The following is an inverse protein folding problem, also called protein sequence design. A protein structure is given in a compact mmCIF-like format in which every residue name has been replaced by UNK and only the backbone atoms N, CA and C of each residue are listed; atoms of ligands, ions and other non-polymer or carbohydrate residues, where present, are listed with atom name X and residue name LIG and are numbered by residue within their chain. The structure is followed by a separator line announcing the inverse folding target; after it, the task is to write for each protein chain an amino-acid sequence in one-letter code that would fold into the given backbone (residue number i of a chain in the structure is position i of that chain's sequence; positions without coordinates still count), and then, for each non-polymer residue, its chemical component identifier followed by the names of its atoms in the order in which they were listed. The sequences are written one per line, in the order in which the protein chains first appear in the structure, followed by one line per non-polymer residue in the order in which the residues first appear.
data_IF_586224396579
#
_entry.id   IF_586224396579
#
_cell.length_a   1.000
_cell.length_b   1.000
_cell.length_c   1.000
_cell.angle_alpha   90.00
_cell.angle_beta   90.00
_cell.angle_gamma   90.00
#
_symmetry.space_group_name_H-M   'P 1'
#
loop_
_entity.id
_entity.type
_entity.pdbx_description
1 polymer ?
#
# COMPACT_ATOMS: atom_id res chain seq x y z
N UNK A 1 2.86 -1.29 -27.96
CA UNK A 1 2.96 0.38 -27.86
C UNK A 1 4.84 0.53 -27.07
N UNK A 2 5.84 1.09 -27.91
CA UNK A 2 6.66 1.23 -27.70
C UNK A 2 6.95 2.53 -25.86
N UNK A 3 7.46 2.15 -24.63
CA UNK A 3 7.22 2.64 -23.72
C UNK A 3 8.08 4.29 -23.94
N UNK A 4 7.68 5.15 -24.26
CA UNK A 4 8.61 6.59 -23.73
C UNK A 4 9.70 6.13 -23.21
N UNK A 5 11.01 6.98 -24.05
CA UNK A 5 12.27 6.78 -23.17
C UNK A 5 11.79 7.52 -21.89
N UNK A 6 10.94 8.06 -21.78
CA UNK A 6 10.36 9.03 -20.25
C UNK A 6 9.66 7.70 -19.53
N UNK A 7 9.26 7.20 -19.64
CA UNK A 7 8.46 6.55 -19.19
C UNK A 7 9.67 5.15 -18.63
N UNK A 8 10.28 4.57 -19.50
CA UNK A 8 11.64 3.75 -19.41
C UNK A 8 12.12 4.15 -18.10
N UNK A 9 12.62 5.65 -18.03
CA UNK A 9 13.40 6.23 -17.28
C UNK A 9 12.91 6.34 -16.36
N UNK A 10 11.78 6.25 -16.08
CA UNK A 10 10.48 6.48 -14.74
C UNK A 10 11.03 5.50 -13.89
N UNK A 11 10.26 3.93 -14.54
CA UNK A 11 9.95 2.92 -14.31
C UNK A 11 11.85 2.53 -13.72
N UNK A 12 12.73 2.63 -14.25
CA UNK A 12 14.20 2.35 -13.74
C UNK A 12 14.46 2.71 -12.10
N UNK A 13 13.82 4.33 -12.67
CA UNK A 13 14.02 5.30 -11.28
C UNK A 13 13.21 4.81 -9.91
N UNK A 14 11.97 4.19 -10.08
CA UNK A 14 11.61 4.15 -9.29
C UNK A 14 11.48 2.38 -8.89
N UNK A 15 12.17 1.61 -9.68
CA UNK A 15 12.80 0.07 -9.13
C UNK A 15 13.98 0.73 -8.38
N UNK A 16 14.64 1.46 -8.48
CA UNK A 16 15.74 1.80 -7.58
C UNK A 16 15.64 2.49 -6.35
N UNK A 17 14.26 3.56 -6.53
CA UNK A 17 13.94 4.04 -5.37
C UNK A 17 13.01 3.23 -4.15
N UNK A 18 12.83 2.20 -4.89
CA UNK A 18 12.09 0.58 -3.55
C UNK A 18 13.04 0.21 -3.25
N UNK A 19 14.34 -0.31 -4.17
CA UNK A 19 15.22 -0.56 -3.86
C UNK A 19 15.98 -0.30 -2.61
N UNK A 20 16.40 1.46 -2.61
CA UNK A 20 16.88 2.41 -1.53
C UNK A 20 15.83 2.09 -0.12
N UNK A 21 14.53 2.10 -0.67
CA UNK A 21 13.38 2.00 0.49
C UNK A 21 13.91 0.77 1.17
N UNK A 22 14.04 -0.33 0.34
CA UNK A 22 14.04 -1.38 1.29
C UNK A 22 14.97 -1.70 1.92
N UNK A 23 16.65 -1.35 1.10
CA UNK A 23 17.95 -1.11 2.35
C UNK A 23 17.77 -0.44 3.53
N UNK A 24 18.43 -0.68 4.69
CA UNK A 24 18.68 0.49 5.83
C UNK A 24 18.94 1.73 5.64
N UNK A 25 18.08 2.59 5.84
CA UNK A 25 18.47 3.95 5.69
C UNK A 25 18.91 4.75 6.92
N UNK A 26 19.73 5.54 6.53
CA UNK A 26 20.24 6.73 7.66
C UNK A 26 18.97 7.45 7.22
N UNK A 27 18.63 8.37 8.09
CA UNK A 27 18.02 9.53 8.22
C UNK A 27 18.38 10.66 7.18
N UNK A 28 19.72 10.56 7.34
CA UNK A 28 20.51 11.92 6.64
C UNK A 28 20.78 11.87 5.32
N UNK A 29 19.74 10.31 4.67
CA UNK A 29 20.10 10.24 3.04
C UNK A 29 19.69 11.12 2.02
N UNK A 30 19.67 12.41 2.36
CA UNK A 30 19.05 13.02 1.07
C UNK A 30 18.78 12.91 -0.61
N UNK A 31 19.50 11.56 -1.00
CA UNK A 31 19.45 10.69 -1.91
C UNK A 31 18.03 10.37 -2.28
N UNK A 32 17.32 9.84 -1.71
CA UNK A 32 15.95 9.48 -1.85
C UNK A 32 15.19 10.43 -1.87
N UNK A 33 15.31 11.57 -0.77
CA UNK A 33 14.31 12.59 -1.15
C UNK A 33 14.22 13.42 -2.63
N UNK A 34 16.03 13.53 -2.98
CA UNK A 34 15.90 14.01 -4.71
C UNK A 34 15.48 13.02 -5.82
N UNK A 35 15.62 12.13 -5.47
CA UNK A 35 14.92 10.78 -6.32
C UNK A 35 13.73 10.48 -6.45
N UNK A 36 12.50 11.08 -4.93
CA UNK A 36 11.11 11.14 -5.06
C UNK A 36 11.12 12.41 -5.93
N UNK A 37 11.54 13.60 -5.48
CA UNK A 37 11.25 15.07 -6.21
C UNK A 37 11.40 14.44 -7.72
N UNK A 38 12.67 13.81 -8.34
CA UNK A 38 12.68 13.64 -9.61
C UNK A 38 12.16 12.52 -10.50
N UNK A 39 11.24 12.18 -9.35
CA UNK A 39 10.17 10.91 -10.22
C UNK A 39 8.77 12.18 -10.05
N UNK A 40 8.47 12.36 -9.07
CA UNK A 40 7.52 13.84 -9.16
C UNK A 40 7.63 14.79 -11.00
N UNK A 41 8.51 14.78 -10.56
CA UNK A 41 8.86 15.92 -11.96
C UNK A 41 9.13 15.32 -13.31
N UNK A 42 9.61 13.82 -13.18
CA UNK A 42 9.22 13.04 -14.69
C UNK A 42 7.60 12.08 -14.80
N UNK A 43 6.85 12.20 -13.37
CA UNK A 43 5.09 11.96 -13.62
C UNK A 43 4.54 13.27 -14.33
N UNK A 44 4.96 14.13 -13.96
CA UNK A 44 4.15 15.58 -14.48
C UNK A 44 4.74 15.29 -15.69
N UNK A 45 5.82 15.22 -16.30
CA UNK A 45 6.33 15.59 -17.40
C UNK A 45 5.95 14.31 -18.10
N UNK A 46 5.40 13.50 -17.85
CA UNK A 46 4.45 12.33 -18.31
C UNK A 46 3.70 12.56 -18.58
N UNK A 47 2.49 12.89 -17.93
CA UNK A 47 0.77 13.53 -17.66
C UNK A 47 1.53 14.30 -18.93
N UNK A 48 2.05 15.14 -19.19
CA UNK A 48 1.96 16.69 -20.04
C UNK A 48 2.75 15.77 -21.38
N UNK A 49 3.44 14.46 -21.98
CA UNK A 49 3.61 14.13 -22.93
C UNK A 49 2.78 13.87 -23.76
N UNK A 50 2.55 13.86 -24.89
CA UNK A 50 1.67 13.62 -26.19
C UNK A 50 1.75 11.97 -25.89
N UNK A 51 2.67 11.31 -26.12
CA UNK A 51 2.93 9.76 -25.57
C UNK A 51 2.21 9.04 -24.23
N UNK A 52 1.42 9.61 -24.12
CA UNK A 52 0.20 9.19 -22.59
C UNK A 52 0.26 7.49 -22.36
N UNK A 53 0.96 6.88 -21.63
CA UNK A 53 0.55 5.54 -21.72
C UNK A 53 -0.94 5.27 -20.99
N UNK A 54 -1.64 4.39 -21.25
CA UNK A 54 -2.73 4.05 -20.40
C UNK A 54 -3.14 4.48 -19.09
N UNK A 55 -4.43 5.44 -18.76
CA UNK A 55 -4.56 6.03 -18.05
C UNK A 55 -4.03 5.14 -16.25
N UNK A 56 -4.57 4.15 -16.69
CA UNK A 56 -4.05 3.07 -15.44
C UNK A 56 -2.92 2.54 -15.19
N UNK A 57 -1.53 2.81 -16.23
CA UNK A 57 -0.44 2.69 -15.85
C UNK A 57 -0.23 4.24 -14.56
N UNK A 58 0.01 5.25 -15.73
CA UNK A 58 -0.14 6.69 -14.70
C UNK A 58 -0.40 6.50 -13.32
N UNK A 59 -1.67 6.30 -13.12
CA UNK A 59 -2.15 5.94 -12.13
C UNK A 59 -1.29 5.08 -10.82
N UNK A 60 -1.35 3.83 -11.20
CA UNK A 60 -0.19 2.98 -10.60
C UNK A 60 1.29 3.94 -10.36
N UNK A 61 1.57 4.55 -11.27
CA UNK A 61 3.08 5.43 -11.41
C UNK A 61 2.73 6.57 -10.15
N UNK A 62 1.93 6.98 -9.98
CA UNK A 62 1.55 7.91 -8.55
C UNK A 62 1.38 7.60 -7.83
N UNK A 63 0.40 6.43 -7.83
CA UNK A 63 0.02 5.94 -6.28
C UNK A 63 1.52 5.81 -5.81
N UNK A 64 2.88 5.46 -6.60
CA UNK A 64 3.65 4.65 -5.92
C UNK A 64 4.64 5.70 -5.22
N UNK A 65 4.66 6.67 -6.20
CA UNK A 65 5.50 7.91 -5.99
C UNK A 65 4.46 8.52 -4.38
N UNK A 66 3.67 8.67 -4.52
CA UNK A 66 3.04 9.57 -3.59
C UNK A 66 3.66 8.04 -2.02
N UNK A 67 3.42 6.83 -1.98
CA UNK A 67 3.34 6.40 -1.19
C UNK A 67 5.07 6.51 -0.64
N UNK A 68 6.45 6.20 -1.86
CA UNK A 68 7.18 6.46 -1.44
C UNK A 68 7.85 7.93 -0.75
N UNK A 69 6.76 8.79 -0.98
CA UNK A 69 6.77 10.17 -0.02
C UNK A 69 6.36 10.38 0.95
N UNK A 70 5.33 9.33 1.31
CA UNK A 70 4.75 9.23 3.00
C UNK A 70 5.79 8.31 3.45
N UNK A 71 6.27 7.35 3.18
CA UNK A 71 7.05 6.63 4.06
C UNK A 71 8.44 7.85 3.99
N UNK A 72 9.07 8.96 3.75
CA UNK A 72 10.04 9.26 3.15
C UNK A 72 9.27 9.89 4.67
N UNK A 73 8.49 10.96 4.79
CA UNK A 73 7.59 11.56 6.08
C UNK A 73 7.62 10.84 6.89
N UNK A 74 6.96 9.74 6.85
CA UNK A 74 6.97 8.53 8.45
C UNK A 74 8.24 8.22 8.67
N UNK A 75 9.66 8.52 8.02
CA UNK A 75 11.14 8.07 8.88
C UNK A 75 11.57 9.82 9.41
N UNK A 76 10.73 10.36 8.59
CA UNK A 76 11.42 11.75 9.19
C UNK A 76 10.73 12.13 10.46
N UNK A 77 10.06 11.90 10.93
CA UNK A 77 9.19 11.42 12.29
C UNK A 77 9.69 11.19 13.48
N UNK A 78 10.37 12.10 13.94
CA UNK A 78 11.89 11.30 15.23
C UNK A 78 11.10 10.53 16.50
N UNK A 79 10.17 10.43 16.62
CA UNK A 79 9.01 9.63 17.46
C UNK A 79 8.98 7.89 17.00
N UNK A 80 9.37 7.21 17.57
CA UNK A 80 9.48 5.65 16.91
C UNK A 80 8.08 4.96 17.35
N UNK A 81 7.14 6.55 18.06
CA UNK A 81 5.96 5.63 18.44
C UNK A 81 5.21 6.64 17.68
N UNK A 82 5.11 7.59 16.96
CA UNK A 82 4.81 8.12 15.85
C UNK A 82 4.74 7.33 14.74
N UNK A 83 5.61 6.95 13.92
CA UNK A 83 6.41 5.93 12.96
C UNK A 83 5.48 4.71 13.10
N UNK A 84 4.80 4.30 14.16
CA UNK A 84 4.29 2.85 14.55
C UNK A 84 2.46 3.85 14.19
N UNK A 85 2.53 4.43 14.56
CA UNK A 85 0.67 4.78 14.45
C UNK A 85 0.69 4.96 13.10
N UNK A 86 1.66 6.05 12.35
CA UNK A 86 1.40 6.14 11.01
C UNK A 86 1.56 5.07 10.50
N UNK A 87 2.46 3.81 10.49
CA UNK A 87 2.24 2.68 9.77
C UNK A 87 1.14 1.99 9.82
N UNK A 88 0.40 1.95 10.95
CA UNK A 88 -1.00 1.01 11.38
C UNK A 88 -1.79 2.27 10.23
N UNK A 89 -2.20 3.65 9.91
CA UNK A 89 -3.02 3.89 9.24
C UNK A 89 -2.13 3.70 7.48
N UNK A 90 -1.17 3.41 6.98
CA UNK A 90 -0.93 3.19 5.92
C UNK A 90 -1.15 1.77 5.91
N UNK A 91 -2.50 1.67 5.42
CA UNK A 91 -3.19 0.34 5.57
C UNK A 91 -2.64 -0.43 4.44
N UNK A 92 -2.30 -1.65 4.50
CA UNK A 92 -2.66 -2.41 3.37
C UNK A 92 -2.82 -2.09 1.97
N UNK A 93 -2.30 -1.42 0.94
CA UNK A 93 -3.26 -0.75 -0.18
C UNK A 93 -3.38 -2.28 -0.93
N UNK A 94 -4.57 -2.66 -1.01
CA UNK A 94 -5.63 -3.66 -1.34
C UNK A 94 -5.23 -5.08 -1.68
N UNK A 95 -6.21 -6.08 -1.27
CA UNK A 95 -5.75 -7.52 -1.95
C UNK A 95 -5.78 -7.75 -3.15
N UNK A 96 -4.64 -8.50 -4.06
CA UNK A 96 -4.87 -8.53 -5.72
C UNK A 96 -5.58 -9.19 -5.94
N UNK A 97 -6.58 -8.47 -6.38
CA UNK A 97 -7.61 -9.38 -7.42
C UNK A 97 -7.14 -9.68 -8.59
N UNK A 98 -5.81 -9.77 -8.77
CA UNK A 98 -5.45 -10.34 -9.75
C UNK A 98 -4.38 -11.16 -9.38
N UNK A 99 -4.28 -13.07 -9.73
CA UNK A 99 -3.55 -14.21 -8.96
C UNK A 99 -2.49 -13.96 -10.10
N UNK A 100 -1.99 -13.05 -10.91
CA UNK A 100 -0.69 -13.08 -11.47
C UNK A 100 0.79 -11.84 -11.09
N UNK A 101 0.41 -11.19 -10.46
CA UNK A 101 1.08 -10.11 -9.42
C UNK A 101 2.17 -11.08 -8.90
N UNK A 102 2.98 -10.75 -9.36
CA UNK A 102 4.42 -11.47 -8.37
C UNK A 102 4.58 -10.88 -7.09
N UNK A 103 4.14 -11.10 -5.78
CA UNK A 103 4.44 -10.34 -4.39
C UNK A 103 4.75 -9.46 -4.96
N UNK A 104 4.24 -7.79 -4.72
CA UNK A 104 5.30 -6.40 -5.17
C UNK A 104 5.59 -6.08 -3.98
N UNK A 105 6.94 -6.05 -3.93
CA UNK A 105 8.20 -5.93 -2.77
C UNK A 105 7.76 -4.45 -2.32
N UNK A 106 6.33 -3.79 -2.31
CA UNK A 106 5.79 -3.13 -1.52
C UNK A 106 5.01 -3.70 -0.35
N UNK A 107 4.63 -5.16 -0.13
CA UNK A 107 3.71 -5.79 0.85
C UNK A 107 5.26 -6.64 1.68
N UNK A 108 6.29 -6.89 1.08
CA UNK A 108 6.96 -7.56 2.35
C UNK A 108 7.87 -6.11 2.92
N UNK A 109 8.17 -5.37 2.40
CA UNK A 109 8.78 -3.48 2.67
C UNK A 109 7.55 -3.65 4.06
N UNK A 110 6.30 -3.57 3.47
CA UNK A 110 5.01 -3.66 4.48
C UNK A 110 5.37 -3.98 6.27
N UNK A 111 5.61 -5.56 5.67
CA UNK A 111 5.40 -6.66 6.54
C UNK A 111 6.90 -6.89 7.35
N UNK A 112 7.79 -6.10 6.91
CA UNK A 112 9.25 -6.08 7.18
C UNK A 112 9.42 -4.80 8.09
N UNK A 113 8.77 -3.91 8.03
CA UNK A 113 8.53 -2.52 8.63
C UNK A 113 8.26 -2.45 9.57
N UNK A 114 6.77 -3.20 9.84
CA UNK A 114 5.52 -3.74 10.49
C UNK A 114 6.26 -4.49 11.59
N UNK A 115 7.24 -5.76 11.19
CA UNK A 115 7.77 -6.64 11.88
C UNK A 115 9.06 -5.84 12.76
N UNK A 116 9.58 -5.04 12.64
CA UNK A 116 10.82 -4.09 12.62
C UNK A 116 10.39 -2.87 13.92
N UNK A 117 8.92 -2.41 13.39
CA UNK A 117 8.58 -1.60 14.66
C UNK A 117 8.17 -2.36 16.00
N UNK A 118 7.75 -2.83 15.73
CA UNK A 118 6.98 -3.78 16.95
C UNK A 118 7.98 -4.65 17.89
N UNK A 119 9.31 -5.03 16.86
CA UNK A 119 10.37 -5.24 17.76
C UNK A 119 11.55 -4.28 18.47
N UNK A 120 10.85 -3.03 17.95
CA UNK A 120 11.73 -2.08 18.51
C UNK A 120 10.42 -1.52 19.26
N UNK A 121 9.14 -1.54 19.84
CA UNK A 121 8.64 -1.25 20.49
C UNK A 121 8.80 -2.47 21.34
N UNK A 122 8.86 -3.33 21.26
CA UNK A 122 8.79 -4.35 22.39
C UNK A 122 10.83 -4.24 23.43
N UNK A 123 11.71 -3.94 22.44
CA UNK A 123 13.00 -3.80 23.17
C UNK A 123 12.70 -2.37 24.19
N UNK A 124 12.35 -1.44 23.85
CA UNK A 124 11.94 -0.17 24.30
C UNK A 124 10.83 -0.29 25.83
N UNK A 125 9.88 -1.17 25.36
CA UNK A 125 8.98 -1.93 26.44
C UNK A 125 9.80 -2.28 27.34
N UNK A 126 10.39 -3.11 27.17
CA UNK A 126 11.60 -4.41 27.76
C UNK A 126 12.54 -4.03 28.05
N UNK A 127 13.05 -2.52 28.12
CA UNK A 127 14.41 -1.88 28.02
C UNK A 127 15.43 -2.55 28.03
N UNK A 128 15.11 -3.38 26.75
CA UNK A 128 16.29 -4.38 26.56
C UNK A 128 17.46 -3.64 26.24
N UNK A 129 17.56 -2.17 25.54
CA UNK A 129 18.24 -1.09 24.44
C UNK A 129 18.90 -0.30 25.86
N UNK A 130 19.19 -0.06 27.19
CA UNK A 130 19.36 0.06 28.31
C UNK A 130 20.62 -1.22 28.40
N UNK A 131 21.38 -0.43 27.66
CA UNK A 131 23.04 -1.09 28.02
C UNK A 131 23.04 -0.27 29.26
N UNK A 132 23.76 -1.57 30.47
CA UNK A 132 23.95 -1.02 32.02
C UNK A 132 22.94 -0.93 32.97
N UNK A 133 23.33 -1.64 33.95
CA UNK A 133 23.65 -2.73 33.77
C UNK A 133 22.71 -3.35 34.97
N UNK A 134 22.58 -5.04 34.65
CA UNK A 134 22.49 -6.08 35.97
C UNK A 134 21.50 -5.69 37.52
N UNK A 135 20.69 -4.75 37.36
CA UNK A 135 20.20 -4.69 38.74
C UNK A 135 19.72 -6.22 39.50
N UNK A 136 20.35 -6.80 39.74
CA UNK A 136 20.28 -8.41 40.04
C UNK A 136 19.73 -8.74 41.12
N UNK A 137 18.45 -8.50 41.78
CA UNK A 137 17.48 -8.79 41.92
C UNK A 137 17.59 -10.00 43.00
N UNK A 138 18.47 -10.10 43.13
CA UNK A 138 19.15 -11.94 43.72
C UNK A 138 20.51 -11.92 44.59
N UNK A 139 20.70 -10.72 45.14
CA UNK A 139 21.41 -11.33 46.40
C UNK A 139 20.59 -10.79 47.78
N UNK A 140 19.72 -11.88 48.20
CA UNK A 140 19.83 -12.52 49.67
C UNK A 140 21.37 -13.19 50.14
N UNK A 141 21.70 -12.31 50.18
CA UNK A 141 23.26 -12.42 51.36
C UNK A 141 22.14 -12.12 52.67
N UNK A 142 21.84 -13.63 53.10
CA UNK A 142 21.88 -13.50 54.72
C UNK A 142 23.17 -13.02 55.48
N UNK A 143 23.30 -11.76 56.22
CA UNK A 143 24.16 -11.22 57.22
C UNK A 143 22.92 -11.54 58.04
N UNK A 144 23.67 -12.52 59.51
CA UNK A 144 23.11 -12.58 60.38
C UNK A 144 23.94 -11.81 61.17
N UNK A 145 23.26 -10.15 61.75
CA UNK A 145 24.05 -9.78 62.66
C UNK A 145 23.20 -8.53 63.04
N UNK A 146 22.35 -9.14 64.12
CA UNK A 146 21.62 -8.38 65.58
C UNK A 146 21.89 -6.99 65.02
N UNK A 147 20.95 -5.89 65.19
CA UNK A 147 20.69 -5.61 66.52
C UNK A 147 18.79 -5.14 66.08
N UNK A 148 17.63 -4.83 67.75
CA UNK A 148 16.72 -5.49 67.79
C UNK A 148 15.83 -3.92 67.21
N UNK A 149 16.22 -4.02 66.20
CA UNK A 149 15.32 -2.35 65.06
C UNK A 149 13.55 -2.62 66.03
N UNK A 150 13.60 -1.27 67.06
CA UNK A 150 11.99 -0.89 67.14
C UNK A 150 10.93 -1.52 66.34
N UNK A 151 10.29 -2.52 67.10
CA UNK A 151 8.93 -3.00 66.23
C UNK A 151 8.15 -1.84 65.70
N UNK A 152 8.18 -0.55 66.32
CA UNK A 152 7.37 0.52 65.62
C UNK A 152 8.37 0.59 64.21
N UNK A 153 8.95 0.83 63.97
CA UNK A 153 9.86 1.13 63.08
C UNK A 153 9.82 0.18 61.78
N UNK A 154 9.86 -1.01 62.55
CA UNK A 154 9.14 -2.44 61.47
C UNK A 154 7.79 -1.99 60.88
N UNK A 155 6.79 -1.63 61.99
CA UNK A 155 5.42 -1.65 61.59
C UNK A 155 5.08 -0.32 60.51
N UNK A 156 6.01 0.79 60.61
CA UNK A 156 5.85 2.15 59.70
C UNK A 156 6.35 1.75 58.79
N UNK A 157 7.54 0.64 58.70
CA UNK A 157 8.12 0.61 56.84
C UNK A 157 6.87 -0.80 56.50
N UNK A 158 6.52 -1.62 57.38
CA UNK A 158 5.73 -2.51 56.42
C UNK A 158 4.51 -1.66 56.25
N UNK A 159 3.92 -0.62 57.06
CA UNK A 159 2.81 0.38 56.31
C UNK A 159 2.94 1.06 54.68
N UNK A 160 4.45 1.55 54.97
CA UNK A 160 5.27 1.95 54.38
C UNK A 160 5.06 1.22 52.65
N UNK A 161 5.14 0.39 53.19
CA UNK A 161 5.65 -0.72 52.07
C UNK A 161 4.34 -1.21 51.55
N UNK A 162 2.98 -1.77 52.55
CA UNK A 162 1.66 -1.76 52.25
C UNK A 162 0.67 -1.00 51.04
N UNK A 163 1.26 0.74 51.79
CA UNK A 163 0.63 1.94 50.98
C UNK A 163 1.21 1.47 49.65
N UNK A 164 2.58 1.45 49.50
CA UNK A 164 3.20 1.75 48.24
C UNK A 164 2.63 0.27 47.14
N UNK A 165 2.35 -0.94 47.58
CA UNK A 165 1.71 -1.82 47.01
C UNK A 165 -0.18 -1.57 46.55
N UNK A 166 -0.61 -0.45 47.64
CA UNK A 166 -1.61 -0.47 47.43
C UNK A 166 -1.82 0.13 45.92
N UNK A 167 -1.28 1.36 46.05
CA UNK A 167 -1.08 2.50 44.86
C UNK A 167 -0.23 2.01 43.78
N UNK A 168 0.62 0.88 43.54
CA UNK A 168 0.91 0.45 42.67
C UNK A 168 -0.41 -0.16 42.00
N UNK A 169 -1.28 -1.25 42.99
CA UNK A 169 -2.44 -1.89 42.39
C UNK A 169 -3.24 -1.08 41.65
N UNK A 170 -3.58 0.10 42.37
CA UNK A 170 -4.80 1.19 41.77
C UNK A 170 -4.17 1.44 40.80
N UNK A 171 -2.72 2.06 40.33
CA UNK A 171 -2.17 2.34 39.17
C UNK A 171 -2.61 1.26 38.00
N UNK A 172 -1.95 0.21 38.23
CA UNK A 172 -1.98 -0.73 37.36
C UNK A 172 -3.08 -1.28 36.91
N UNK A 173 -4.75 -1.21 37.90
CA UNK A 173 -6.50 -1.36 37.83
C UNK A 173 -6.38 0.20 36.86
N UNK A 174 -6.02 1.33 37.30
CA UNK A 174 -6.53 2.24 36.04
C UNK A 174 -6.08 2.26 35.08
N UNK A 175 -4.89 1.97 34.27
CA UNK A 175 -3.83 1.68 33.32
C UNK A 175 -4.51 0.35 32.73
N UNK A 176 -4.98 -0.38 33.75
CA UNK A 176 -5.63 -2.01 32.65
C UNK A 176 -7.12 -1.04 32.35
N UNK A 177 -7.40 -0.73 32.90
CA UNK A 177 -9.11 -0.05 32.59
C UNK A 177 -9.19 0.78 31.26
N UNK A 178 -8.38 1.84 31.34
CA UNK A 178 -7.89 2.69 30.38
C UNK A 178 -7.54 1.92 29.04
N UNK A 179 -6.81 1.14 29.33
CA UNK A 179 -6.21 -0.24 28.24
C UNK A 179 -7.47 -0.84 27.46
N UNK A 180 -8.59 -1.11 28.71
CA UNK A 180 -9.79 -1.68 28.13
C UNK A 180 -11.04 -0.81 27.48
N UNK A 181 -10.85 0.39 28.18
CA UNK A 181 -11.40 1.14 27.29
C UNK A 181 -11.27 1.68 25.99
N UNK A 182 -9.93 1.68 25.69
CA UNK A 182 -8.91 2.15 24.67
C UNK A 182 -9.13 0.84 23.74
N UNK A 183 -8.94 -0.20 23.93
CA UNK A 183 -9.43 -1.30 23.04
C UNK A 183 -10.67 -1.60 23.01
N UNK A 184 -11.69 -1.45 23.36
CA UNK A 184 -13.16 -1.63 23.58
C UNK A 184 -13.30 -0.32 22.70
N UNK A 185 -13.01 0.88 22.93
CA UNK A 185 -13.43 1.93 21.55
C UNK A 185 -12.66 2.02 20.29
N UNK A 186 -11.50 1.46 20.17
CA UNK A 186 -10.96 0.71 18.73
C UNK A 186 -11.46 0.06 18.21
N UNK A 187 -12.03 -1.60 18.79
CA UNK A 187 -12.59 -2.76 18.39
C UNK A 187 -14.01 -2.02 17.79
N UNK A 188 -14.91 -1.17 18.54
CA UNK A 188 -15.89 -0.93 17.88
C UNK A 188 -15.60 -0.12 16.24
N UNK A 189 -14.76 0.93 16.78
CA UNK A 189 -14.43 1.95 16.09
C UNK A 189 -13.96 0.82 14.54
N UNK A 190 -13.09 -0.35 14.47
CA UNK A 190 -12.77 -1.24 13.60
C UNK A 190 -14.09 -2.02 12.90
N UNK A 191 -14.93 -2.32 13.77
CA UNK A 191 -15.82 -2.51 13.63
C UNK A 191 -16.78 -1.83 12.33
N UNK A 192 -17.05 -0.93 13.12
CA UNK A 192 -17.57 -0.03 12.01
C UNK A 192 -16.91 0.43 10.89
N UNK A 193 -15.78 0.82 10.49
CA UNK A 193 -14.96 0.73 9.36
C UNK A 193 -15.46 -0.75 8.36
N UNK A 194 -14.99 -1.75 9.19
CA UNK A 194 -15.15 -3.01 8.60
C UNK A 194 -16.80 -3.15 7.43
N UNK A 195 -17.55 -2.74 8.35
CA UNK A 195 -18.97 -2.98 8.08
C UNK A 195 -19.32 -2.01 7.10
N UNK A 196 -18.34 -0.34 7.22
CA UNK A 196 -18.57 0.09 5.84
C UNK A 196 -17.53 -0.19 4.59
N UNK A 197 -16.16 -0.73 4.91
CA UNK A 197 -15.77 -1.41 3.38
C UNK A 197 -16.30 -2.44 2.97
N UNK A 198 -17.09 -3.55 3.87
CA UNK A 198 -17.98 -4.44 3.62
C UNK A 198 -19.17 -3.99 2.40
N UNK A 199 -19.72 -2.37 2.83
CA UNK A 199 -21.04 -1.97 1.71
C UNK A 199 -20.53 -1.74 0.69
N UNK A 200 -19.08 -0.51 0.85
CA UNK A 200 -18.29 -0.47 -0.09
C UNK A 200 -17.62 -1.60 -1.24
N UNK A 201 -16.98 -2.69 -0.73
CA UNK A 201 -16.86 -3.53 -1.63
C UNK A 201 -18.40 -4.16 -2.06
N UNK A 202 -19.12 -4.43 -1.44
CA UNK A 202 -20.41 -5.12 -2.31
C UNK A 202 -20.91 -4.03 -3.11
N UNK A 203 -21.25 -3.11 -2.97
CA UNK A 203 -21.55 -1.87 -3.91
C UNK A 203 -20.46 -2.11 -4.97
N UNK A 204 -18.95 -1.77 -4.69
CA UNK A 204 -17.81 -1.98 -5.98
C UNK A 204 -18.18 -3.18 -6.93
N UNK A 205 -18.61 -4.59 -6.39
CA UNK A 205 -18.55 -5.82 -6.43
C UNK A 205 -20.00 -5.91 -7.45
N UNK A 206 -21.21 -5.00 -7.60
CA UNK A 206 -22.09 -5.16 -7.85
C UNK A 206 -21.86 -4.31 -9.15
N UNK A 207 -21.03 -3.25 -9.33
CA UNK A 207 -20.63 -1.85 -9.98
C UNK A 207 -19.93 -3.48 -11.20
N UNK A 208 -18.72 -3.76 -10.86
CA UNK A 208 -17.68 -4.02 -11.33
C UNK A 208 -18.76 -5.98 -12.14
N UNK A 209 -19.72 -6.06 -11.34
CA UNK A 209 -20.71 -7.26 -12.17
C UNK A 209 -21.70 -6.82 -13.34
N UNK A 210 -22.22 -5.45 -13.01
CA UNK A 210 -22.71 -4.59 -14.14
C UNK A 210 -22.09 -4.02 -15.21
N UNK A 211 -20.76 -4.14 -15.16
CA UNK A 211 -19.60 -3.26 -16.17
C UNK A 211 -19.68 -4.46 -16.80
N UNK A 212 -19.34 -5.68 -16.10
CA UNK A 212 -18.76 -6.97 -16.90
C UNK A 212 -20.27 -7.44 -17.28
N UNK A 213 -21.16 -7.59 -17.12
CA UNK A 213 -22.20 -8.15 -18.10
C UNK A 213 -22.59 -6.70 -19.48
N UNK A 214 -22.10 -5.67 -19.43
CA UNK A 214 -22.20 -4.65 -19.98
C UNK A 214 -21.15 -5.05 -21.39
N UNK A 215 -19.97 -5.04 -20.59
CA UNK A 215 -18.58 -5.30 -21.14
C UNK A 215 -19.39 -6.64 -22.69
N UNK A 216 -19.87 -7.56 -21.66
CA UNK A 216 -20.17 -8.93 -22.51
C UNK A 216 -21.24 -8.85 -23.56
N UNK A 217 -22.28 -7.96 -22.87
CA UNK A 217 -23.67 -7.71 -24.61
C UNK A 217 -22.72 -6.78 -25.23
N UNK A 218 -21.66 -5.52 -25.28
CA UNK A 218 -21.19 -5.00 -26.27
C UNK A 218 -19.91 -5.62 -26.77
N UNK A 219 -19.23 -6.68 -26.28
CA UNK A 219 -18.84 -7.79 -27.00
C UNK A 219 -19.44 -8.43 -27.71
N UNK A 220 -20.60 -9.17 -27.21
CA UNK A 220 -21.46 -9.97 -28.08
C UNK A 220 -22.06 -9.26 -29.37
N UNK A 221 -22.42 -7.97 -29.00
CA UNK A 221 -22.94 -6.98 -30.28
C UNK A 221 -21.37 -6.50 -31.26
N UNK A 222 -20.53 -6.34 -30.72
CA UNK A 222 -19.11 -5.92 -31.61
C UNK A 222 -19.14 -7.87 -32.43
N UNK A 223 -18.91 -9.08 -32.01
CA UNK A 223 -18.68 -10.10 -32.53
C UNK A 223 -19.77 -10.43 -33.42
N UNK A 224 -20.59 -10.28 -33.30
CA UNK A 224 -22.11 -10.04 -34.25
C UNK A 224 -22.07 -9.17 -35.32
N UNK A 225 -21.72 -8.21 -34.89
CA UNK A 225 -21.82 -6.93 -36.08
C UNK A 225 -19.95 -6.78 -36.94
N UNK A 226 -19.18 -8.14 -36.19
CA UNK A 226 -17.85 -8.07 -36.72
C UNK A 226 -18.33 -9.76 -38.02
N UNK A 227 -18.77 -10.44 -37.58
CA UNK A 227 -18.80 -11.63 -38.37
C UNK A 227 -19.87 -10.87 -39.54
N UNK A 228 -21.04 -10.61 -38.96
CA UNK A 228 -21.92 -10.28 -40.18
C UNK A 228 -21.31 -8.73 -41.02
N UNK A 229 -21.02 -8.22 -40.77
CA UNK A 229 -20.29 -6.98 -41.52
C UNK A 229 -19.12 -7.64 -42.29
N UNK A 230 -17.96 -8.06 -42.21
CA UNK A 230 -17.37 -9.38 -42.65
C UNK A 230 -17.93 -9.66 -43.60
N UNK A 231 -18.83 -10.44 -43.53
CA UNK A 231 -19.04 -11.30 -44.98
C UNK A 231 -20.07 -10.55 -45.59
N UNK A 232 -20.58 -9.37 -45.05
CA UNK A 232 -21.52 -8.40 -46.37
C UNK A 232 -20.29 -7.32 -46.89
N UNK A 233 -19.38 -7.19 -46.26
CA UNK A 233 -18.03 -6.11 -47.11
C UNK A 233 -17.37 -7.21 -47.77
N UNK A 234 -16.86 -8.65 -47.16
CA UNK A 234 -16.51 -9.18 -48.62
C UNK A 234 -17.65 -9.38 -50.29
N UNK A 235 -18.83 -9.24 -49.95
CA UNK A 235 -19.87 -9.36 -50.52
C UNK A 235 -20.01 -8.46 -51.41
N UNK A 236 -19.71 -7.37 -50.83
CA UNK A 236 -19.69 -5.62 -51.39
C UNK A 236 -18.83 -5.83 -52.13
N UNK A 237 -17.04 -6.28 -51.45
CA UNK A 237 -16.04 -6.49 -52.42
C UNK A 237 -16.10 -6.81 -53.48
N UNK A 238 -16.45 -7.60 -53.49
CA UNK A 238 -17.05 -8.87 -54.76
C UNK A 238 -17.53 -8.39 -55.96
N UNK A 239 -18.75 -7.41 -55.13
CA UNK A 239 -19.60 -7.20 -56.36
C UNK A 239 -18.65 -5.62 -56.95
N UNK A 240 -17.93 -5.04 -56.25
CA UNK A 240 -17.29 -3.44 -56.73
C UNK A 240 -16.08 -4.40 -57.49
N UNK A 241 -15.45 -5.78 -57.49
CA UNK A 241 -14.83 -6.00 -58.30
C UNK A 241 -15.30 -6.54 -59.83
N UNK A 242 -16.52 -7.11 -59.89
CA UNK A 242 -17.29 -6.93 -60.83
C UNK A 242 -17.88 -6.34 -61.87
N UNK A 243 -18.15 -4.75 -60.56
CA UNK A 243 -18.62 -3.87 -61.44
C UNK A 243 -17.57 -3.08 -62.67
N UNK A 244 -16.33 -2.99 -61.74
CA UNK A 244 -15.00 -2.94 -62.54
C UNK A 244 -14.98 -3.64 -63.78
N UNK A 245 -14.92 -4.68 -63.34
CA UNK A 245 -14.45 -5.95 -64.65
C UNK A 245 -15.54 -5.32 -65.65
N UNK A 246 -17.20 -5.44 -65.41
CA UNK A 246 -17.90 -4.94 -66.37
C UNK A 246 -17.44 -3.59 -67.34
N UNK A 247 -16.94 -2.76 -66.11
CA UNK A 247 -16.64 -1.31 -66.69
C UNK A 247 -15.80 -1.22 -67.90
N UNK A 248 -14.82 -2.47 -67.44
CA UNK A 248 -13.66 -2.48 -68.62
C UNK A 248 -14.04 -2.85 -69.58
N UNK A 249 -14.76 -4.24 -69.49
CA UNK A 249 -15.55 -4.82 -71.24
C UNK A 249 -16.44 -3.70 -71.71
N UNK A 250 -16.60 -2.66 -71.12
CA UNK A 250 -17.80 -1.87 -71.51
C UNK A 250 -16.71 -0.94 -72.35
N UNK A 251 -15.72 -0.29 -71.27
CA UNK A 251 -14.98 0.53 -72.69
C UNK A 251 -14.30 0.26 -73.03
N UNK A 252 -13.39 -1.24 -73.30
CA UNK A 252 -13.32 -1.72 -74.78
C UNK A 252 -14.14 -2.22 -75.53
N UNK A 253 -15.01 -2.35 -75.49
CA UNK A 253 -16.07 -2.45 -76.64
C UNK A 253 -17.03 -1.16 -76.89
N UNK A 254 -16.79 -0.08 -76.65
CA UNK A 254 -17.31 1.30 -76.50
C UNK A 254 -16.70 2.33 -76.46
N UNK A 255 -15.16 2.25 -76.40
CA UNK A 255 -14.35 3.48 -76.74
C UNK A 255 -13.51 2.88 -78.57
N UNK A 256 -13.82 1.83 -79.30
CA UNK A 256 -14.07 2.01 -80.24
C UNK A 256 -14.97 2.82 -81.20
N UNK A 257 -16.01 2.43 -80.65
CA UNK A 257 -17.11 3.69 -81.55
C UNK A 257 -16.72 5.34 -81.12
N UNK A 258 -16.23 5.23 -80.26
CA UNK A 258 -15.85 6.94 -79.87
C UNK A 258 -14.96 7.90 -80.55
N UNK A 259 -13.74 6.80 -81.46
CA UNK A 259 -13.62 7.84 -82.22
C UNK A 259 -13.37 7.54 -83.93
#
# INVERSE_FOLDING_TARGET
MAASRLELNLVRLLSRCEAMAAEKRDPDEWRLEKYVGALEDMLQALKVHASKPASEVINEYSWKVDFLKGMLQAEKLTSSSEKALANQFLAPGRVPTTARERVPATKTVHLQSRARYTSEMRSELLGTDSAEPEMDVRKRTGVAGSQPVSEKQLAAELDLVLQRHQNLQEKLAEEMLGLARSLKTNTLAAQSVIKKDNQTLSHSLKMADQNLEKLKTESERLEQHTQKSVNWLLWAMLIIVCFIFISMILFIRIMPKLK
#
